data_IF_369030017346
#
_entry.id   IF_369030017346
#
_cell.length_a   1.000
_cell.length_b   1.000
_cell.length_c   1.000
_cell.angle_alpha   90.00
_cell.angle_beta   90.00
_cell.angle_gamma   90.00
#
_symmetry.space_group_name_H-M   'P 1'
#
loop_
_entity.id
_entity.type
_entity.pdbx_description
1 polymer ?
#
# COMPACT_ATOMS: atom_id res chain seq x y z
N UNK A 1 -17.40 -0.02 4.27
CA UNK A 1 -17.99 0.65 5.86
C UNK A 1 -17.89 1.85 5.52
N UNK A 2 -18.92 2.65 6.14
CA UNK A 2 -18.73 4.34 5.71
C UNK A 2 -17.74 4.71 5.86
N UNK A 3 -17.20 5.93 5.99
CA UNK A 3 -15.84 6.45 5.96
C UNK A 3 -15.88 7.34 7.62
N UNK A 4 -15.00 6.97 8.78
CA UNK A 4 -15.08 7.19 10.02
C UNK A 4 -15.46 8.92 9.70
N UNK A 5 -16.63 9.80 10.62
CA UNK A 5 -16.62 11.20 10.85
C UNK A 5 -15.34 11.85 11.34
N UNK A 6 -14.93 13.15 10.87
CA UNK A 6 -13.74 13.88 11.13
C UNK A 6 -13.82 13.54 13.13
N UNK A 7 -15.06 13.88 13.62
CA UNK A 7 -15.27 13.98 14.75
C UNK A 7 -15.43 12.50 15.63
N UNK A 8 -15.38 11.69 15.08
CA UNK A 8 -15.41 10.13 15.35
C UNK A 8 -13.68 10.26 15.64
N UNK A 9 -12.91 10.32 14.41
CA UNK A 9 -11.50 10.24 14.43
C UNK A 9 -10.55 10.63 15.63
N UNK A 10 -11.46 11.95 15.71
CA UNK A 10 -10.69 13.18 17.12
C UNK A 10 -11.32 12.39 18.34
N UNK A 11 -12.04 12.29 18.33
CA UNK A 11 -12.75 11.35 19.94
C UNK A 11 -11.53 10.35 19.84
N UNK A 12 -11.08 9.50 19.04
CA UNK A 12 -10.26 8.30 19.27
C UNK A 12 -8.58 8.98 19.55
N UNK A 13 -8.58 10.07 18.85
CA UNK A 13 -7.40 11.06 19.24
C UNK A 13 -6.99 11.24 20.84
N UNK A 14 -7.70 11.87 20.96
CA UNK A 14 -8.17 12.05 22.39
C UNK A 14 -8.06 11.11 23.33
N UNK A 15 -8.36 9.76 22.99
CA UNK A 15 -8.25 8.56 24.13
C UNK A 15 -6.68 8.21 23.54
N UNK A 16 -6.59 8.42 22.76
CA UNK A 16 -4.75 7.71 22.33
C UNK A 16 -3.96 8.59 23.06
N UNK A 17 -3.97 10.22 22.48
CA UNK A 17 -3.56 11.10 23.15
C UNK A 17 -4.34 12.52 23.71
N UNK A 18 -4.38 12.07 24.95
CA UNK A 18 -5.35 13.53 25.55
C UNK A 18 -4.50 15.33 25.19
N UNK A 19 -5.36 15.72 25.04
CA UNK A 19 -5.10 17.49 24.54
C UNK A 19 -4.42 17.14 23.73
N UNK A 20 -4.11 15.97 22.57
CA UNK A 20 -3.74 16.10 21.19
C UNK A 20 -4.14 17.46 20.16
N UNK A 21 -5.09 17.97 20.34
CA UNK A 21 -5.61 19.15 19.86
C UNK A 21 -5.40 20.19 19.91
N UNK A 22 -4.77 20.72 21.29
CA UNK A 22 -4.29 21.49 21.60
C UNK A 22 -3.34 22.07 21.15
N UNK A 23 -2.51 20.97 21.31
CA UNK A 23 -0.98 21.25 20.46
C UNK A 23 -0.64 21.08 19.20
N UNK A 24 -1.72 20.61 18.13
CA UNK A 24 -2.03 20.42 16.88
C UNK A 24 -1.69 21.86 16.25
N UNK A 25 -0.43 21.92 15.23
CA UNK A 25 -0.23 22.94 14.78
C UNK A 25 -0.48 22.86 13.29
N UNK A 26 -1.01 21.85 12.44
CA UNK A 26 -1.80 21.55 11.64
C UNK A 26 -2.57 20.33 11.85
N UNK A 27 -4.19 20.50 10.72
CA UNK A 27 -4.64 19.06 10.90
C UNK A 27 -5.42 18.99 9.55
N UNK A 28 -5.37 17.85 8.73
CA UNK A 28 -6.42 18.15 7.93
C UNK A 28 -7.27 16.55 7.48
N UNK A 29 -8.03 16.91 6.93
CA UNK A 29 -9.13 15.38 7.18
C UNK A 29 -8.86 15.23 5.68
N UNK A 30 -8.90 14.16 5.54
CA UNK A 30 -9.19 13.24 3.84
C UNK A 30 -10.16 12.30 3.50
N UNK A 31 -11.45 12.03 4.01
CA UNK A 31 -12.22 11.15 4.11
C UNK A 31 -11.65 9.86 2.32
N UNK A 32 -12.23 11.10 1.79
CA UNK A 32 -11.54 10.04 0.64
C UNK A 32 -10.07 9.42 0.38
N UNK A 33 -9.09 9.99 1.16
CA UNK A 33 -7.76 9.09 0.58
C UNK A 33 -7.20 7.86 1.12
N UNK A 34 -7.38 7.22 0.08
CA UNK A 34 -6.32 5.62 0.32
C UNK A 34 -5.56 5.92 1.11
N UNK A 35 -5.11 5.15 2.67
CA UNK A 35 -3.82 5.25 3.13
C UNK A 35 -2.98 4.36 2.77
N UNK A 36 -3.93 2.80 2.44
CA UNK A 36 -2.84 1.54 1.51
C UNK A 36 -3.77 0.98 0.51
N UNK A 37 -3.44 0.35 -0.20
CA UNK A 37 -4.02 -0.42 -1.11
C UNK A 37 -4.10 -1.95 -0.75
N UNK A 38 -3.39 -2.38 0.34
CA UNK A 38 -3.11 -3.40 0.39
C UNK A 38 -2.50 -3.50 1.59
N UNK A 39 -2.59 -4.19 2.88
CA UNK A 39 -2.37 -4.66 4.14
C UNK A 39 -2.06 -6.19 4.11
N UNK A 40 -0.95 -6.27 4.52
CA UNK A 40 -0.44 -7.77 4.66
C UNK A 40 -1.66 -8.66 6.03
N UNK A 41 -1.92 -9.41 5.77
CA UNK A 41 -3.74 -9.92 6.54
C UNK A 41 -2.72 -11.05 6.73
N UNK A 42 -2.95 -11.51 8.52
CA UNK A 42 -2.48 -12.70 8.50
C UNK A 42 -3.27 -13.90 8.44
N UNK A 43 -4.30 -13.51 7.95
CA UNK A 43 -5.84 -14.98 7.30
C UNK A 43 -4.80 -15.10 5.53
N UNK A 44 -3.99 -14.16 5.08
CA UNK A 44 -3.33 -14.56 3.52
C UNK A 44 -1.76 -14.93 3.82
N UNK A 45 -1.47 -15.27 5.21
CA UNK A 45 -0.22 -15.42 5.75
C UNK A 45 0.59 -14.25 5.41
N UNK A 46 0.22 -12.96 5.50
CA UNK A 46 1.16 -11.99 4.92
C UNK A 46 1.31 -12.06 3.65
N UNK A 47 0.72 -12.83 2.56
CA UNK A 47 1.55 -12.71 1.16
C UNK A 47 0.40 -11.86 0.58
N UNK A 48 1.77 -10.91 -0.34
CA UNK A 48 0.65 -10.15 -1.20
C UNK A 48 0.97 -10.39 -2.75
N UNK A 49 0.28 -10.35 -3.83
CA UNK A 49 0.52 -10.90 -5.04
C UNK A 49 1.82 -10.56 -5.68
N UNK A 50 2.56 -10.66 -6.48
CA UNK A 50 3.56 -10.74 -7.18
C UNK A 50 3.47 -9.95 -8.33
N UNK A 51 4.44 -8.97 -9.42
CA UNK A 51 4.43 -8.01 -10.13
C UNK A 51 2.95 -8.63 -11.58
N UNK A 52 3.49 -10.06 -12.02
CA UNK A 52 2.67 -10.65 -12.88
C UNK A 52 1.24 -10.99 -12.79
N UNK A 53 0.67 -10.30 -13.60
CA UNK A 53 -1.21 -10.21 -14.33
C UNK A 53 -1.25 -11.71 -14.90
N UNK A 54 -2.03 -12.60 -13.86
CA UNK A 54 -2.59 -13.37 -14.52
C UNK A 54 -3.57 -13.62 -15.38
N UNK A 55 -3.06 -14.50 -16.72
CA UNK A 55 -4.30 -13.93 -17.93
C UNK A 55 -4.02 -12.77 -18.61
N UNK A 56 -2.98 -12.23 -18.26
CA UNK A 56 -2.06 -11.32 -19.25
C UNK A 56 -1.26 -10.68 -19.49
N UNK A 57 -0.69 -11.61 -20.29
CA UNK A 57 0.66 -11.47 -20.77
C UNK A 57 1.17 -10.44 -20.65
N UNK A 58 2.73 -10.00 -20.48
CA UNK A 58 3.57 -8.76 -20.61
C UNK A 58 2.80 -7.27 -20.05
N UNK A 59 1.90 -7.71 -19.12
CA UNK A 59 1.42 -6.66 -17.63
C UNK A 59 2.08 -6.87 -16.56
N UNK A 60 2.06 -5.71 -16.13
CA UNK A 60 2.69 -6.21 -14.54
C UNK A 60 2.02 -4.80 -14.07
N UNK A 61 2.07 -5.10 -12.55
CA UNK A 61 1.72 -4.39 -11.03
C UNK A 61 3.01 -3.74 -10.47
N UNK A 62 3.02 -2.78 -9.98
CA UNK A 62 3.41 -2.33 -8.61
C UNK A 62 2.80 -1.80 -8.01
N UNK A 63 3.25 -1.14 -6.67
CA UNK A 63 2.66 -0.31 -5.61
C UNK A 63 2.84 -1.22 -4.32
N UNK A 64 2.40 -0.52 -3.13
CA UNK A 64 2.39 -0.46 -1.72
C UNK A 64 1.62 -1.92 -1.46
N UNK A 65 1.24 -2.67 -2.52
CA UNK A 65 0.06 -4.06 -2.36
C UNK A 65 0.39 -5.04 -3.16
N UNK A 66 1.85 -4.73 -4.07
CA UNK A 66 2.62 -5.65 -4.36
C UNK A 66 3.64 -6.53 -3.60
N UNK A 67 4.31 -7.40 -3.70
CA UNK A 67 5.57 -7.85 -3.90
C UNK A 67 5.73 -8.48 -2.37
N UNK A 68 6.70 -9.08 -1.74
CA UNK A 68 6.66 -9.48 -0.31
C UNK A 68 7.71 -8.73 0.57
N UNK A 69 8.14 -7.47 0.00
CA UNK A 69 9.12 -6.47 0.68
C UNK A 69 8.40 -5.19 1.38
N UNK A 70 8.73 -4.86 2.41
CA UNK A 70 8.67 -2.98 3.06
C UNK A 70 6.91 -3.47 3.20
N UNK A 71 6.33 -1.49 3.57
CA UNK A 71 5.27 -1.12 3.84
C UNK A 71 4.94 -0.14 2.58
N UNK A 72 4.14 0.63 2.57
CA UNK A 72 4.08 1.87 2.10
C UNK A 72 4.76 2.39 1.13
N UNK A 73 5.43 2.96 1.06
CA UNK A 73 6.67 3.74 -0.06
C UNK A 73 7.59 2.86 -0.51
N UNK A 74 8.04 2.18 0.59
CA UNK A 74 9.33 1.20 0.62
C UNK A 74 8.28 -0.34 -0.52
N UNK A 75 7.25 -0.53 0.09
CA UNK A 75 6.56 -1.50 -0.84
C UNK A 75 6.69 -1.49 -2.42
N UNK A 76 6.02 -0.27 -2.70
CA UNK A 76 5.78 0.50 -3.44
C UNK A 76 7.00 0.79 -4.41
N UNK A 77 8.21 1.30 -3.92
CA UNK A 77 9.28 0.98 -4.65
C UNK A 77 10.34 -0.36 -5.19
N UNK A 78 10.49 -1.05 -4.01
CA UNK A 78 10.92 -2.44 -4.10
C UNK A 78 9.95 -3.06 -4.86
N UNK A 79 8.45 -3.14 -5.18
CA UNK A 79 7.54 -3.83 -5.99
C UNK A 79 7.53 -3.43 -7.20
N UNK A 80 8.15 -1.99 -7.77
CA UNK A 80 8.15 -1.13 -9.03
C UNK A 80 10.15 -1.66 -9.54
N UNK A 81 10.58 -2.33 -8.69
CA UNK A 81 12.22 -2.71 -8.63
C UNK A 81 12.04 -4.18 -9.49
N UNK A 82 11.04 -4.88 -8.54
CA UNK A 82 11.03 -6.51 -8.68
C UNK A 82 9.95 -6.52 -10.17
N UNK A 83 8.83 -5.63 -10.23
CA UNK A 83 8.05 -5.58 -11.92
C UNK A 83 9.02 -5.29 -13.11
N UNK A 84 10.72 -4.43 -12.62
CA UNK A 84 11.02 -4.18 -13.92
C UNK A 84 12.16 -5.28 -14.22
N UNK A 85 12.94 -6.26 -13.05
CA UNK A 85 13.44 -6.89 -13.08
C UNK A 85 12.58 -8.42 -14.21
N UNK A 86 11.57 -8.62 -13.77
CA UNK A 86 10.91 -9.63 -14.24
C UNK A 86 10.64 -9.61 -15.80
N UNK A 87 10.24 -8.19 -16.00
CA UNK A 87 10.10 -7.62 -17.41
C UNK A 87 11.18 -7.50 -18.52
N UNK A 88 12.84 -7.55 -18.15
CA UNK A 88 13.65 -7.85 -18.39
C UNK A 88 14.27 -8.98 -18.55
N UNK A 89 14.08 -10.10 -17.26
CA UNK A 89 14.26 -11.35 -17.53
C UNK A 89 13.65 -12.04 -18.47
N UNK A 90 12.05 -11.80 -18.57
CA UNK A 90 11.07 -12.29 -19.91
C UNK A 90 11.72 -11.80 -21.61
N UNK A 91 12.12 -10.61 -21.44
CA UNK A 91 12.37 -10.21 -22.53
C UNK A 91 14.14 -10.98 -23.68
N UNK A 92 14.57 -11.64 -22.37
CA UNK A 92 16.12 -12.16 -22.55
C UNK A 92 15.50 -13.57 -22.93
N UNK A 93 14.59 -13.59 -22.19
CA UNK A 93 14.37 -15.38 -22.24
C UNK A 93 13.26 -15.44 -24.19
N UNK A 94 12.60 -14.47 -24.32
CA UNK A 94 12.46 -14.35 -25.36
C UNK A 94 13.25 -14.36 -26.74
N UNK A 95 14.30 -13.36 -26.28
CA UNK A 95 15.48 -13.13 -27.69
C UNK A 95 16.28 -14.07 -27.33
N UNK A 96 16.44 -15.24 -27.16
CA UNK A 96 17.54 -16.25 -26.91
C UNK A 96 16.71 -18.16 -27.56
#
# INVERSE_FOLDING_TARGET
AAPASRQALLQIMERLQPGASEWALHMEYHPTMTVTHGVPLAAEHGRRPGPEVPGLEGAFVAGDWVGQEGMLADAACASGDQAAQTILHGAVEAAA
#
